data_IF_590181385291
#
_entry.id   IF_590181385291
#
_cell.length_a   1.000
_cell.length_b   1.000
_cell.length_c   1.000
_cell.angle_alpha   90.00
_cell.angle_beta   90.00
_cell.angle_gamma   90.00
#
_symmetry.space_group_name_H-M   'P 1'
#
loop_
_entity.id
_entity.type
_entity.pdbx_description
1 polymer ?
#
# COMPACT_ATOMS: atom_id res chain seq x y z
N UNK A 1 -9.70 -9.18 11.10
CA UNK A 1 -9.19 -7.73 10.19
C UNK A 1 -9.43 -8.07 8.82
N UNK A 2 -9.69 -7.20 7.73
CA UNK A 2 -9.52 -7.53 6.36
C UNK A 2 -8.52 -7.66 5.91
N UNK A 3 -8.19 -9.19 5.10
CA UNK A 3 -6.91 -8.75 4.40
C UNK A 3 -7.22 -7.97 3.11
N UNK A 4 -6.02 -7.17 3.05
CA UNK A 4 -6.02 -6.83 1.63
C UNK A 4 -4.56 -7.04 0.80
N UNK A 5 -5.13 -7.02 -0.77
CA UNK A 5 -3.52 -7.38 -1.52
C UNK A 5 -4.09 -6.57 -2.38
N UNK A 6 -2.51 -6.08 -3.13
CA UNK A 6 -2.50 -5.22 -4.14
C UNK A 6 -1.22 -6.11 -5.22
N UNK A 7 -1.83 -5.94 -6.59
CA UNK A 7 -1.39 -6.74 -7.37
C UNK A 7 -1.03 -5.39 -8.77
N UNK A 8 0.53 -4.79 -8.43
CA UNK A 8 0.78 -4.12 -8.97
C UNK A 8 1.02 -4.32 -10.46
N UNK A 9 1.53 -3.48 -11.64
CA UNK A 9 1.93 -3.64 -12.62
C UNK A 9 3.27 -4.56 -12.64
N UNK A 10 4.22 -4.49 -13.85
CA UNK A 10 5.36 -4.74 -14.27
C UNK A 10 6.39 -3.51 -13.74
N UNK A 11 7.49 -3.26 -12.36
CA UNK A 11 7.29 -2.49 -12.05
C UNK A 11 9.22 -2.38 -12.19
N UNK A 12 9.74 -1.22 -11.95
CA UNK A 12 11.74 -1.53 -11.66
C UNK A 12 11.63 -1.77 -10.50
N UNK A 13 11.38 -1.76 -9.44
CA UNK A 13 10.91 -1.79 -7.99
C UNK A 13 9.78 -1.98 -7.24
N UNK A 14 9.70 -2.70 -6.14
CA UNK A 14 8.74 -2.97 -5.51
C UNK A 14 7.24 -1.65 -5.20
N UNK A 15 7.58 -0.42 -4.90
CA UNK A 15 7.11 0.54 -5.19
C UNK A 15 6.90 0.79 -6.67
N UNK A 16 7.41 1.28 -7.40
CA UNK A 16 7.81 2.27 -8.35
C UNK A 16 8.18 3.60 -8.26
N UNK A 17 8.11 3.81 -7.15
CA UNK A 17 9.03 4.89 -6.43
C UNK A 17 10.56 5.21 -7.16
N UNK A 18 10.98 4.50 -7.67
CA UNK A 18 12.22 4.43 -8.58
C UNK A 18 12.22 5.53 -9.90
N UNK A 19 13.36 6.08 -9.93
CA UNK A 19 13.83 6.82 -10.98
C UNK A 19 13.78 8.54 -10.95
N UNK A 20 14.07 9.38 -11.92
CA UNK A 20 14.19 10.91 -11.98
C UNK A 20 12.76 11.11 -12.12
N UNK A 21 11.69 10.44 -12.32
CA UNK A 21 10.35 11.28 -12.56
C UNK A 21 9.08 10.03 -11.48
N UNK A 22 9.25 10.35 -10.58
CA UNK A 22 8.22 9.81 -9.57
C UNK A 22 6.57 9.73 -10.22
N UNK A 23 6.09 8.78 -10.13
CA UNK A 23 4.45 8.94 -10.51
C UNK A 23 3.84 9.47 -8.87
N UNK A 24 3.25 10.53 -9.09
CA UNK A 24 2.36 11.17 -7.83
C UNK A 24 1.45 9.85 -7.11
N UNK A 25 0.50 8.81 -8.08
CA UNK A 25 -0.42 8.29 -7.46
C UNK A 25 0.53 6.99 -6.34
N UNK A 26 1.58 6.51 -7.28
CA UNK A 26 2.87 5.40 -6.45
C UNK A 26 3.04 5.86 -4.98
N UNK A 27 3.70 7.58 -5.29
CA UNK A 27 3.91 7.94 -4.23
C UNK A 27 2.77 8.08 -2.89
N UNK A 28 1.68 8.20 -3.09
CA UNK A 28 0.45 8.28 -2.83
C UNK A 28 0.30 7.12 -2.05
N UNK A 29 -0.11 5.90 -3.12
CA UNK A 29 -0.11 4.52 -2.42
C UNK A 29 0.92 4.56 -1.34
N UNK A 30 2.33 4.30 -1.73
CA UNK A 30 3.37 3.76 -0.67
C UNK A 30 3.56 4.31 0.41
N UNK A 31 2.77 6.00 0.78
CA UNK A 31 3.00 6.72 1.97
C UNK A 31 1.73 6.10 2.78
N UNK A 32 0.44 5.86 2.03
CA UNK A 32 -0.74 4.87 2.78
C UNK A 32 -0.34 3.76 3.39
N UNK A 33 0.29 2.69 2.83
CA UNK A 33 0.57 1.73 3.05
C UNK A 33 1.96 1.71 3.88
N UNK A 34 2.60 2.62 4.11
CA UNK A 34 3.97 2.65 5.14
C UNK A 34 2.88 3.19 6.45
N UNK A 35 1.77 4.29 6.40
CA UNK A 35 1.30 5.01 7.76
C UNK A 35 0.56 3.76 8.30
N UNK A 36 -0.51 2.60 7.27
CA UNK A 36 -1.18 1.80 7.41
C UNK A 36 -0.25 0.48 8.27
N UNK A 37 0.97 0.35 7.88
CA UNK A 37 1.98 -0.49 8.51
C UNK A 37 2.73 -0.24 9.41
N UNK A 38 2.68 1.09 9.98
CA UNK A 38 3.27 1.91 10.95
C UNK A 38 2.17 1.72 12.57
N UNK A 39 0.45 1.44 12.26
CA UNK A 39 -0.60 1.38 13.08
C UNK A 39 -0.82 -0.03 12.78
N UNK A 40 0.13 -1.13 12.80
CA UNK A 40 -0.70 -2.08 12.56
C UNK A 40 -1.06 -3.14 11.57
N UNK A 41 -1.60 -2.15 10.47
CA UNK A 41 -2.34 -2.94 9.31
C UNK A 41 -1.26 -2.64 8.37
N UNK A 42 -1.58 -4.56 7.60
CA UNK A 42 -0.09 -4.67 6.77
C UNK A 42 -1.55 -5.04 5.71
N UNK A 43 -1.04 -4.53 4.93
CA UNK A 43 -1.43 -4.34 2.97
C UNK A 43 -0.29 -5.36 2.41
N UNK A 44 -0.64 -6.54 2.26
CA UNK A 44 0.45 -7.04 1.11
C UNK A 44 0.38 -6.45 -0.55
N UNK A 45 1.44 -6.27 -0.86
CA UNK A 45 1.83 -5.21 -2.30
C UNK A 45 2.76 -6.29 -3.25
N UNK A 46 2.61 -7.17 -4.06
CA UNK A 46 3.49 -7.72 -5.13
C UNK A 46 3.51 -6.66 -6.27
N UNK A 47 4.07 -7.14 -7.01
CA UNK A 47 3.82 -6.80 -8.64
C UNK A 47 4.81 -7.52 -9.58
N UNK A 48 4.49 -7.72 -11.01
CA UNK A 48 4.43 -8.74 -11.38
C UNK A 48 5.88 -9.33 -12.09
N UNK A 49 6.86 -8.26 -11.85
CA UNK A 49 8.49 -8.68 -12.40
C UNK A 49 8.69 -9.02 -11.07
N UNK A 50 8.66 -9.06 -9.60
CA UNK A 50 9.42 -9.27 -8.50
C UNK A 50 8.77 -10.57 -8.50
N UNK A 51 7.41 -10.90 -8.50
CA UNK A 51 6.26 -11.79 -7.87
C UNK A 51 5.58 -12.37 -9.13
N UNK A 52 5.76 -13.07 -10.04
CA UNK A 52 4.80 -13.57 -10.88
C UNK A 52 3.92 -14.91 -10.65
N UNK A 53 4.71 -15.49 -9.96
CA UNK A 53 4.07 -16.86 -9.25
C UNK A 53 2.85 -16.23 -8.62
N UNK A 54 2.60 -15.44 -7.54
CA UNK A 54 1.64 -14.69 -7.02
C UNK A 54 0.53 -14.59 -8.02
N UNK A 55 0.53 -14.12 -9.21
CA UNK A 55 -0.19 -13.52 -10.19
C UNK A 55 -0.93 -14.95 -10.81
N UNK A 56 0.29 -16.21 -10.91
CA UNK A 56 -0.82 -17.37 -11.37
C UNK A 56 -1.80 -17.72 -10.29
N UNK A 57 -1.02 -18.07 -9.06
CA UNK A 57 -1.50 -18.61 -8.15
C UNK A 57 -3.21 -18.13 -7.29
N UNK A 58 -3.15 -17.25 -7.73
CA UNK A 58 -4.39 -15.99 -7.31
C UNK A 58 -5.16 -16.69 -8.50
N UNK A 59 -6.34 -17.72 -8.38
CA UNK A 59 -6.82 -17.51 -9.63
C UNK A 59 -8.43 -16.31 -9.96
N UNK A 60 -8.47 -15.69 -9.15
CA UNK A 60 -9.47 -14.53 -9.45
C UNK A 60 -8.55 -13.40 -10.34
N UNK A 61 -6.92 -13.32 -10.00
CA UNK A 61 -5.75 -12.89 -10.52
C UNK A 61 -5.60 -13.11 -11.75
N UNK A 62 -5.25 -13.81 -11.56
CA UNK A 62 -5.09 -15.06 -12.88
C UNK A 62 -6.00 -15.05 -14.01
N UNK A 63 -7.61 -15.26 -13.96
CA UNK A 63 -8.53 -14.72 -14.59
C UNK A 63 -8.66 -14.03 -15.36
N UNK A 64 -8.32 -12.75 -14.69
CA UNK A 64 -8.63 -11.17 -14.72
C UNK A 64 -7.69 -11.20 -15.84
N UNK A 65 -6.40 -11.72 -15.72
CA UNK A 65 -5.41 -11.42 -16.46
C UNK A 65 -5.27 -11.96 -17.99
N UNK A 66 -5.93 -13.53 -17.52
CA UNK A 66 -5.98 -13.71 -19.11
C UNK A 66 -7.17 -13.14 -19.77
N UNK A 67 -8.35 -12.44 -19.37
CA UNK A 67 -9.04 -12.17 -20.15
C UNK A 67 -9.31 -10.92 -20.47
N UNK A 68 -8.49 -9.88 -19.55
CA UNK A 68 -8.36 -8.19 -20.08
C UNK A 68 -7.25 -8.27 -20.63
N UNK A 69 -5.89 -9.04 -20.28
CA UNK A 69 -4.08 -8.82 -20.14
C UNK A 69 -4.18 -8.04 -18.68
N UNK A 70 -2.48 -7.44 -19.47
CA UNK A 70 -1.91 -6.93 -18.24
C UNK A 70 -2.17 -5.42 -17.68
N UNK A 71 -3.05 -4.55 -18.76
CA UNK A 71 -3.87 -3.17 -18.86
C UNK A 71 -5.29 -3.48 -17.58
N UNK A 72 -4.96 -4.46 -16.91
CA UNK A 72 -6.24 -4.51 -15.73
C UNK A 72 -5.15 -4.06 -14.01
N UNK A 73 -4.12 -3.98 -14.14
CA UNK A 73 -3.34 -3.74 -13.48
C UNK A 73 -3.58 -2.30 -13.34
N UNK A 74 -3.24 -2.00 -11.88
CA UNK A 74 -3.14 -2.59 -10.54
C UNK A 74 -4.31 -2.93 -10.27
N UNK A 75 -4.58 -4.47 -9.83
CA UNK A 75 -5.59 -4.95 -9.02
C UNK A 75 -5.44 -4.68 -7.46
N UNK A 76 -6.63 -4.74 -7.06
CA UNK A 76 -7.11 -4.80 -5.52
C UNK A 76 -7.69 -5.68 -5.10
N UNK A 77 -7.66 -6.19 -3.87
CA UNK A 77 -8.34 -7.48 -3.46
C UNK A 77 -8.50 -7.38 -2.52
N UNK A 78 -9.43 -7.75 -1.55
CA UNK A 78 -9.93 -8.01 -0.09
C UNK A 78 -10.38 -8.91 0.26
N UNK A 79 -10.43 -9.49 1.23
CA UNK A 79 -10.83 -10.78 1.72
C UNK A 79 -10.96 -12.15 0.30
N UNK A 80 -10.25 -11.92 -0.07
CA UNK A 80 -10.07 -12.72 -1.77
C UNK A 80 -11.20 -12.20 -2.94
N UNK A 81 -11.68 -11.23 -2.44
CA UNK A 81 -12.55 -10.87 -3.51
C UNK A 81 -12.28 -9.51 -4.79
N UNK A 82 -11.83 -9.13 -5.23
CA UNK A 82 -11.49 -8.27 -6.21
C UNK A 82 -12.22 -7.08 -6.00
N UNK A 83 -11.94 -5.64 -5.64
CA UNK A 83 -12.84 -4.92 -5.60
C UNK A 83 -12.32 -3.58 -6.37
N UNK A 84 -11.73 -3.62 -6.69
CA UNK A 84 -10.66 -2.46 -7.84
C UNK A 84 -9.47 -3.13 -9.00
N UNK A 85 -9.76 -2.54 -9.95
CA UNK A 85 -8.65 -2.87 -11.29
C UNK A 85 -8.49 -1.58 -11.85
N UNK A 86 -7.24 -1.19 -12.23
CA UNK A 86 -6.70 -0.48 -13.25
C UNK A 86 -6.27 1.22 -12.76
N UNK A 87 -6.40 1.17 -11.53
CA UNK A 87 -6.65 2.08 -10.90
C UNK A 87 -6.26 1.94 -9.13
N UNK A 88 -5.38 2.41 -8.60
CA UNK A 88 -5.51 2.20 -6.75
C UNK A 88 -6.66 2.97 -6.09
N UNK A 89 -6.37 2.33 -4.90
CA UNK A 89 -8.12 2.94 -4.19
C UNK A 89 -7.68 4.13 -3.65
N UNK A 90 -8.51 5.33 -3.40
CA UNK A 90 -8.80 6.78 -3.43
C UNK A 90 -8.09 6.37 -1.88
N UNK A 91 -8.16 7.71 -0.87
CA UNK A 91 -8.03 7.48 0.77
C UNK A 91 -9.33 7.15 1.68
N UNK A 92 -10.35 7.36 0.98
CA UNK A 92 -11.68 7.07 1.20
C UNK A 92 -12.17 5.78 1.30
N UNK A 93 -11.76 4.78 0.08
CA UNK A 93 -11.50 3.71 -0.24
C UNK A 93 -11.07 2.94 0.33
N UNK A 94 -9.74 3.32 0.99
CA UNK A 94 -8.82 2.71 1.76
C UNK A 94 -9.42 2.53 3.14
N UNK A 95 -10.24 3.63 3.67
CA UNK A 95 -10.83 3.39 4.98
C UNK A 95 -11.95 2.71 4.44
N UNK A 96 -12.99 2.87 3.65
CA UNK A 96 -14.13 1.94 3.53
C UNK A 96 -14.08 0.58 3.50
N UNK A 97 -12.82 0.05 2.81
CA UNK A 97 -12.84 -1.07 2.63
C UNK A 97 -12.02 -2.10 3.60
N UNK A 98 -11.47 -1.23 4.51
CA UNK A 98 -10.40 -1.85 6.06
C UNK A 98 -11.12 -1.34 7.32
N UNK A 99 -12.36 -0.48 6.78
CA UNK A 99 -13.16 -0.45 8.02
C UNK A 99 -12.35 0.78 9.32
N UNK A 100 -11.70 1.43 8.59
CA UNK A 100 -11.08 2.43 9.50
C UNK A 100 -11.30 3.85 9.01
N UNK A 101 -10.64 4.53 10.17
CA UNK A 101 -11.13 6.17 9.79
C UNK A 101 -9.64 6.82 9.44
N UNK A 102 -9.82 7.98 8.87
CA UNK A 102 -8.95 8.56 7.75
C UNK A 102 -8.14 9.23 8.51
N UNK A 103 -7.56 8.88 10.09
CA UNK A 103 -6.81 9.39 11.55
C UNK A 103 -5.36 7.75 10.66
N UNK A 104 -5.89 7.20 10.04
CA UNK A 104 -4.82 5.62 10.07
C UNK A 104 -4.11 6.46 9.02
N UNK A 105 -4.33 6.98 8.12
CA UNK A 105 -3.72 7.23 7.00
C UNK A 105 -2.28 8.36 7.36
N UNK A 106 -3.06 9.48 7.90
CA UNK A 106 -2.48 10.47 8.73
C UNK A 106 -1.02 9.53 9.27
N UNK A 107 0.10 10.52 8.31
CA UNK A 107 1.27 10.56 9.43
C UNK A 107 1.21 10.70 11.21
N UNK A 108 1.39 9.93 11.69
CA UNK A 108 1.57 10.01 13.13
C UNK A 108 2.58 11.18 13.52
N UNK A 109 2.10 12.22 13.94
CA UNK A 109 3.28 12.96 14.80
C UNK A 109 3.95 12.52 15.48
N UNK A 110 5.21 12.14 15.72
CA UNK A 110 6.03 11.50 16.58
C UNK A 110 6.21 12.94 17.75
N UNK A 111 4.92 12.42 18.91
CA UNK A 111 5.25 13.50 20.50
C UNK A 111 6.64 13.40 20.48
N UNK A 112 8.18 14.20 19.38
CA UNK A 112 9.27 14.14 20.58
C UNK A 112 8.72 14.57 21.59
N UNK A 113 9.11 13.83 22.64
CA UNK A 113 8.54 13.64 24.11
C UNK A 113 10.24 14.23 24.20
N UNK A 114 10.01 15.70 24.17
CA UNK A 114 11.94 16.33 24.33
C UNK A 114 12.31 16.04 26.01
N UNK A 115 12.30 15.10 25.99
CA UNK A 115 12.94 14.76 27.89
C UNK A 115 14.61 15.17 27.55
N UNK A 116 14.62 16.25 27.73
CA UNK A 116 15.41 17.15 28.35
C UNK A 116 16.03 16.74 29.33
N UNK A 117 16.79 15.89 29.33
CA UNK A 117 17.31 15.89 31.09
C UNK A 117 18.66 16.22 31.44
N UNK A 118 18.08 17.79 32.02
CA UNK A 118 19.09 18.71 32.07
C UNK A 118 19.05 18.74 33.81
N UNK A 119 19.82 17.48 33.92
CA UNK A 119 20.57 17.71 35.59
C UNK A 119 21.23 18.42 35.57
N UNK A 120 21.18 19.63 36.22
CA UNK A 120 21.71 20.30 37.20
C UNK A 120 23.25 20.45 37.42
N UNK A 121 23.79 21.48 36.91
CA UNK A 121 24.77 22.62 36.87
C UNK A 121 25.05 23.65 36.12
N UNK A 122 24.57 24.86 37.05
CA UNK A 122 24.84 26.32 37.68
C UNK A 122 26.01 25.98 37.92
N UNK A 123 27.14 27.22 38.15
CA UNK A 123 27.82 27.61 38.17
C UNK A 123 29.52 26.90 37.98
#
# INVERSE_FOLDING_TARGET
>A
MKKMMIFDPAMCCPTGVCGPSVDPELLRVSTVLNNLKKRGIVIERYNLTNNPQIFVENEEVNKKLNDEGVDVLPITMVDGVIVKTKAYPTNEEFCSLLGISEDYLKATEKKVIKRCCCKSGCC
#
